data_IF_254394710170
#
_entry.id   IF_254394710170
#
_cell.length_a   1.000
_cell.length_b   1.000
_cell.length_c   1.000
_cell.angle_alpha   90.00
_cell.angle_beta   90.00
_cell.angle_gamma   90.00
#
_symmetry.space_group_name_H-M   'P 1'
#
loop_
_entity.id
_entity.type
_entity.pdbx_description
1 polymer ?
#
# COMPACT_ATOMS: atom_id res chain seq x y z
N UNK A 1 -28.52 -14.13 23.38
CA UNK A 1 -28.11 -12.74 23.48
C UNK A 1 -26.78 -12.18 22.93
N UNK A 2 -26.59 -11.00 22.31
CA UNK A 2 -25.65 -10.37 21.61
C UNK A 2 -24.71 -9.64 22.32
N UNK A 3 -23.56 -9.75 22.08
CA UNK A 3 -22.40 -9.11 22.81
C UNK A 3 -20.99 -9.00 21.92
N UNK A 4 -20.57 -8.14 21.00
CA UNK A 4 -19.74 -8.26 20.25
C UNK A 4 -19.58 -6.47 20.63
N UNK A 5 -19.11 -5.85 20.94
CA UNK A 5 -18.67 -4.26 21.40
C UNK A 5 -18.40 -4.13 19.68
N UNK A 6 -18.92 -2.63 19.20
CA UNK A 6 -19.06 -2.51 17.78
C UNK A 6 -17.88 -1.63 17.64
N UNK A 7 -16.85 -1.03 19.06
CA UNK A 7 -16.21 -0.11 19.08
C UNK A 7 -14.40 0.05 18.86
N UNK A 8 -14.10 -1.27 17.93
CA UNK A 8 -12.73 -0.56 17.68
C UNK A 8 -12.10 -1.11 16.63
N UNK A 9 -13.50 -0.75 15.60
CA UNK A 9 -13.48 -0.83 13.85
C UNK A 9 -12.45 0.51 13.72
N UNK A 10 -12.49 1.44 13.95
CA UNK A 10 -11.62 2.51 13.25
C UNK A 10 -10.19 2.39 13.57
N UNK A 11 -9.31 2.46 12.64
CA UNK A 11 -7.73 3.02 12.58
C UNK A 11 -6.69 2.10 12.93
N UNK A 12 -7.15 0.73 13.32
CA UNK A 12 -5.89 -0.20 13.20
C UNK A 12 -6.22 -1.71 12.53
N UNK A 13 -7.68 -1.58 11.69
CA UNK A 13 -7.64 -3.02 10.42
C UNK A 13 -7.99 -3.91 11.50
N UNK A 14 -8.60 -4.82 10.98
CA UNK A 14 -8.91 -6.17 11.84
C UNK A 14 -8.53 -7.15 11.01
N UNK A 15 -7.11 -7.88 11.56
CA UNK A 15 -6.93 -9.51 11.19
C UNK A 15 -8.25 -10.45 12.04
N UNK A 16 -8.69 -11.56 11.67
CA UNK A 16 -9.22 -12.27 12.04
C UNK A 16 -8.27 -13.58 13.04
N UNK A 17 -8.89 -13.90 14.36
CA UNK A 17 -8.50 -14.66 15.30
C UNK A 17 -7.50 -15.83 14.63
N UNK A 18 -6.21 -16.00 15.19
CA UNK A 18 -5.78 -17.00 14.18
C UNK A 18 -5.10 -16.93 12.64
N UNK A 19 -5.71 -16.05 11.80
CA UNK A 19 -4.75 -15.64 10.86
C UNK A 19 -3.24 -15.50 10.74
N UNK A 20 -2.95 -14.87 11.57
CA UNK A 20 -1.26 -15.02 11.56
C UNK A 20 -0.47 -16.18 11.73
N UNK A 21 -1.51 -17.05 12.23
CA UNK A 21 -1.18 -18.30 12.30
C UNK A 21 -0.27 -18.63 10.57
N UNK A 22 -1.35 -18.81 10.00
CA UNK A 22 -1.35 -19.35 9.07
C UNK A 22 -0.37 -18.48 7.67
N UNK A 23 0.12 -17.42 8.25
CA UNK A 23 0.45 -16.51 7.21
C UNK A 23 2.49 -16.97 7.25
N UNK A 24 2.87 -17.09 6.19
CA UNK A 24 4.34 -17.02 6.27
C UNK A 24 4.61 -15.53 7.40
N UNK A 25 6.25 -15.79 6.98
CA UNK A 25 7.34 -14.72 8.07
C UNK A 25 6.78 -12.75 8.21
N UNK A 26 6.17 -11.83 8.77
CA UNK A 26 5.67 -11.37 8.70
C UNK A 26 6.82 -9.86 8.75
N UNK A 27 6.04 -9.39 7.55
CA UNK A 27 7.09 -8.38 6.89
C UNK A 27 7.20 -6.51 7.65
N UNK A 28 8.18 -6.41 8.87
CA UNK A 28 7.74 -5.56 9.39
C UNK A 28 8.56 -3.72 9.22
N UNK A 29 8.33 -4.12 7.54
CA UNK A 29 8.52 -2.30 7.54
C UNK A 29 7.66 -1.71 7.30
N UNK A 30 6.60 -2.33 7.37
CA UNK A 30 5.08 -1.21 7.57
C UNK A 30 4.18 -1.68 8.31
N UNK A 31 3.20 -1.28 9.01
CA UNK A 31 1.97 -2.26 9.73
C UNK A 31 1.36 -3.27 8.09
N UNK A 32 0.71 -3.91 9.53
CA UNK A 32 0.00 -5.56 8.25
C UNK A 32 -0.96 -4.81 7.86
N UNK A 33 -1.90 -3.71 8.30
CA UNK A 33 -2.69 -3.07 7.61
C UNK A 33 -2.85 -1.98 7.42
N UNK A 34 -1.45 -1.60 6.94
CA UNK A 34 -1.47 -0.67 6.34
C UNK A 34 -1.72 -0.46 4.24
N UNK A 35 -2.66 0.09 4.20
CA UNK A 35 -2.67 0.38 2.96
C UNK A 35 -2.89 1.16 1.82
N UNK A 36 -1.90 0.53 0.70
CA UNK A 36 -1.26 0.97 -0.31
C UNK A 36 -1.24 0.09 -1.93
N UNK A 37 -0.54 0.88 -3.06
CA UNK A 37 -0.69 0.52 -4.00
C UNK A 37 0.30 -0.48 -4.40
N UNK A 38 0.36 -1.21 -4.56
CA UNK A 38 1.75 -2.82 -5.16
C UNK A 38 1.74 -1.97 -6.62
N UNK A 39 3.28 -1.78 -7.42
CA UNK A 39 2.98 -1.66 -8.97
C UNK A 39 4.17 -3.00 -8.88
N UNK A 40 3.89 -3.52 -9.92
CA UNK A 40 4.66 -5.00 -10.62
C UNK A 40 5.01 -4.40 -11.94
N UNK A 41 6.17 -4.69 -12.22
CA UNK A 41 6.85 -4.32 -13.81
C UNK A 41 7.89 -5.27 -13.94
N UNK A 42 7.74 -6.40 -14.83
CA UNK A 42 9.32 -7.18 -15.29
C UNK A 42 9.93 -7.66 -14.02
N UNK A 43 9.01 -8.34 -13.30
CA UNK A 43 9.76 -9.11 -12.08
C UNK A 43 9.59 -8.59 -10.66
N UNK A 44 9.99 -7.26 -10.46
CA UNK A 44 10.09 -6.34 -9.99
C UNK A 44 8.84 -5.57 -9.41
N UNK A 45 8.48 -5.55 -8.06
CA UNK A 45 7.91 -4.83 -7.18
C UNK A 45 8.29 -3.68 -6.33
N UNK A 46 7.06 -2.59 -6.13
CA UNK A 46 6.87 -1.68 -5.08
C UNK A 46 6.18 -1.45 -4.39
N UNK A 47 5.69 -1.17 -3.14
CA UNK A 47 4.64 -0.51 -2.77
C UNK A 47 4.56 0.83 -2.28
N UNK A 48 3.30 1.19 -2.52
CA UNK A 48 3.24 3.06 -1.97
C UNK A 48 2.42 3.06 -1.08
N UNK A 49 2.62 3.53 0.44
CA UNK A 49 1.41 3.16 1.12
C UNK A 49 0.79 4.33 1.26
N UNK A 50 -0.69 4.58 1.37
CA UNK A 50 -1.33 5.09 0.82
C UNK A 50 -1.51 6.71 1.96
N UNK A 51 -0.58 6.66 2.93
CA UNK A 51 -0.59 7.71 3.82
C UNK A 51 0.54 8.23 3.18
N UNK A 52 2.10 8.04 2.69
CA UNK A 52 2.77 8.42 2.47
C UNK A 52 2.54 9.16 0.50
N UNK A 53 2.10 8.34 0.17
CA UNK A 53 1.33 8.87 -1.20
C UNK A 53 1.25 10.50 -1.46
N UNK A 54 0.37 11.38 -0.34
CA UNK A 54 0.48 12.74 -0.16
C UNK A 54 -0.16 13.65 -1.78
N UNK A 55 0.34 14.15 -2.01
CA UNK A 55 -0.01 14.97 -3.13
C UNK A 55 0.46 14.27 -4.59
N UNK A 56 1.10 13.39 -4.15
CA UNK A 56 2.15 12.10 -5.43
C UNK A 56 3.34 11.91 -5.30
N UNK A 57 3.53 10.75 -5.86
CA UNK A 57 5.10 10.88 -5.85
C UNK A 57 5.20 10.04 -7.19
N UNK A 58 6.79 10.65 -7.47
CA UNK A 58 6.91 10.69 -8.66
C UNK A 58 8.42 9.46 -8.86
N UNK A 59 8.56 8.49 -9.54
CA UNK A 59 9.12 7.13 -9.66
C UNK A 59 9.92 7.05 -10.62
N UNK A 60 11.14 6.46 -10.21
CA UNK A 60 11.83 6.57 -11.64
C UNK A 60 12.13 4.81 -11.86
N UNK A 61 11.18 4.16 -12.42
CA UNK A 61 11.74 2.45 -13.52
C UNK A 61 12.38 2.60 -14.52
N UNK A 62 13.94 2.62 -14.51
CA UNK A 62 14.78 2.31 -15.56
C UNK A 62 14.81 3.41 -16.68
N UNK A 63 14.61 4.48 -15.92
CA UNK A 63 14.50 5.81 -16.56
C UNK A 63 12.56 6.19 -17.62
N UNK A 64 12.05 4.87 -16.91
CA UNK A 64 10.48 5.67 -17.39
C UNK A 64 9.51 6.01 -15.89
N UNK A 65 9.24 7.30 -15.94
CA UNK A 65 8.82 7.90 -15.03
C UNK A 65 7.50 7.47 -14.54
N UNK A 66 6.95 6.82 -13.31
CA UNK A 66 6.00 6.23 -12.93
C UNK A 66 5.09 7.78 -11.69
N UNK A 67 4.06 7.79 -12.57
CA UNK A 67 3.31 8.43 -11.49
C UNK A 67 2.62 7.90 -10.79
N UNK A 68 2.59 8.01 -9.31
CA UNK A 68 1.13 7.70 -8.26
C UNK A 68 0.59 8.44 -7.45
N UNK A 69 -0.69 8.45 -7.66
CA UNK A 69 -1.57 9.15 -6.67
C UNK A 69 -2.92 8.90 -6.02
N UNK A 70 -3.49 9.87 -5.46
CA UNK A 70 -4.88 9.37 -5.06
C UNK A 70 -5.68 9.71 -5.77
N UNK A 71 -6.60 9.02 -5.99
CA UNK A 71 -7.82 9.31 -6.78
C UNK A 71 -8.45 10.33 -5.65
N UNK A 72 -9.10 11.23 -6.16
CA UNK A 72 -9.86 12.52 -5.81
C UNK A 72 -10.73 12.04 -4.88
N UNK A 73 -11.50 10.98 -5.85
CA UNK A 73 -13.03 11.06 -6.17
C UNK A 73 -13.54 9.92 -4.96
N UNK A 74 -12.74 8.20 -5.50
CA UNK A 74 -12.67 7.14 -4.20
C UNK A 74 -11.52 7.25 -3.32
N UNK A 75 -10.36 8.21 -3.36
CA UNK A 75 -9.23 7.65 -2.41
C UNK A 75 -8.68 7.04 -2.72
N UNK A 76 -9.04 6.15 -4.09
CA UNK A 76 -7.89 5.12 -4.36
C UNK A 76 -6.63 5.47 -4.81
N UNK A 77 -5.05 5.07 -4.11
CA UNK A 77 -4.30 4.99 -4.97
C UNK A 77 -3.47 4.11 -6.60
N UNK A 78 -3.71 5.47 -7.27
CA UNK A 78 -3.59 4.29 -8.78
C UNK A 78 -1.72 5.16 -9.19
N UNK A 79 -1.21 4.44 -10.00
CA UNK A 79 -0.24 4.47 -10.79
C UNK A 79 -0.15 4.83 -12.40
N UNK A 80 0.08 5.94 -12.89
CA UNK A 80 0.49 5.92 -14.54
C UNK A 80 1.45 6.45 -14.94
N UNK A 81 1.91 6.36 -16.46
CA UNK A 81 2.83 6.36 -17.25
C UNK A 81 2.75 7.46 -17.53
N UNK A 82 3.81 8.56 -18.36
CA UNK A 82 3.45 9.70 -18.68
C UNK A 82 2.54 9.47 -20.11
N UNK A 83 2.43 8.54 -20.84
CA UNK A 83 1.83 8.09 -21.93
C UNK A 83 0.51 7.88 -21.53
N UNK A 84 0.04 7.48 -20.31
CA UNK A 84 -1.07 7.62 -20.33
C UNK A 84 -1.27 5.76 -19.61
N UNK A 85 -0.96 5.30 -20.15
CA UNK A 85 -0.85 3.46 -19.37
C UNK A 85 -0.43 3.13 -18.01
N UNK A 86 -1.20 2.26 -17.99
CA UNK A 86 -1.15 2.21 -16.35
C UNK A 86 -0.82 0.56 -16.19
N UNK A 87 0.57 0.65 -15.51
CA UNK A 87 1.03 -0.92 -14.67
C UNK A 87 0.59 -1.58 -14.25
N UNK A 88 0.73 -2.72 -14.48
CA UNK A 88 0.06 -4.27 -13.67
C UNK A 88 0.16 -3.47 -12.26
N UNK A 89 -1.00 -3.07 -10.93
CA UNK A 89 -1.21 -2.64 -10.09
C UNK A 89 -2.56 -3.12 -9.21
N UNK A 90 -2.12 -3.52 -7.83
CA UNK A 90 -2.76 -3.65 -7.09
C UNK A 90 -3.26 -3.02 -5.61
N UNK A 91 -4.23 -2.31 -5.34
CA UNK A 91 -4.75 -2.04 -3.85
C UNK A 91 -4.65 -3.17 -3.06
N UNK A 92 -4.00 -2.73 -1.89
CA UNK A 92 -3.92 -4.23 -0.89
C UNK A 92 -3.78 -3.53 0.51
N UNK A 93 -3.57 -4.29 1.24
CA UNK A 93 -2.88 -4.07 2.71
C UNK A 93 -1.56 -4.97 2.71
N UNK A 94 -0.63 -4.11 2.90
CA UNK A 94 0.89 -4.72 3.38
C UNK A 94 1.33 -5.85 3.52
N UNK A 95 0.41 -6.67 4.46
CA UNK A 95 0.58 -8.20 4.80
C UNK A 95 0.48 -9.07 3.92
N UNK A 96 -0.65 -8.33 2.82
CA UNK A 96 -1.08 -8.93 1.58
C UNK A 96 -0.28 -9.40 0.53
N UNK A 97 0.64 -8.36 0.22
CA UNK A 97 1.57 -7.51 -0.92
C UNK A 97 2.84 -8.23 -0.23
N UNK A 98 3.51 -8.14 0.40
CA UNK A 98 4.69 -8.46 1.18
C UNK A 98 4.87 -9.88 0.89
N UNK A 99 4.04 -10.60 1.65
CA UNK A 99 3.98 -12.22 1.22
C UNK A 99 4.20 -12.47 0.24
N UNK A 100 3.58 -12.16 -1.18
CA UNK A 100 3.56 -12.22 -2.28
C UNK A 100 4.54 -12.10 -3.07
N UNK A 101 5.03 -11.06 -2.84
CA UNK A 101 5.98 -9.98 -3.15
C UNK A 101 7.57 -9.97 -2.36
N UNK A 102 7.76 -10.75 -1.95
CA UNK A 102 8.97 -11.14 -1.14
C UNK A 102 10.11 -9.99 -1.52
N UNK A 103 10.75 -9.56 -1.13
CA UNK A 103 11.96 -8.02 -0.94
C UNK A 103 11.57 -7.32 -2.11
N UNK A 104 9.96 -6.85 -2.22
CA UNK A 104 9.67 -5.61 -2.61
C UNK A 104 10.00 -4.68 -1.79
N UNK A 105 10.19 -3.40 -3.41
CA UNK A 105 10.37 -1.92 -2.29
C UNK A 105 9.71 -1.47 -1.95
N UNK A 106 9.51 -0.65 -0.69
CA UNK A 106 8.80 0.36 -0.29
C UNK A 106 9.08 1.51 -0.56
N UNK A 107 8.38 2.45 -0.84
CA UNK A 107 8.58 3.94 -1.60
C UNK A 107 8.15 4.77 -0.62
N UNK A 108 8.71 5.53 -0.05
CA UNK A 108 8.48 7.05 0.97
C UNK A 108 7.65 8.22 -0.07
N UNK A 109 7.15 8.60 -0.07
CA UNK A 109 6.60 9.87 -0.16
C UNK A 109 7.24 10.97 0.49
N UNK A 110 7.50 12.04 -0.33
CA UNK A 110 7.64 13.20 0.71
C UNK A 110 7.25 13.30 2.25
N UNK A 111 8.27 13.08 3.45
CA UNK A 111 7.57 13.28 4.77
C UNK A 111 6.49 14.13 4.87
N UNK A 112 5.14 13.28 5.57
CA UNK A 112 4.04 14.08 5.84
C UNK A 112 4.38 15.37 7.23
N UNK A 113 4.05 16.64 6.85
CA UNK A 113 4.37 17.41 7.52
C UNK A 113 3.11 17.48 8.39
N UNK A 114 3.44 17.43 9.49
CA UNK A 114 2.78 17.19 11.13
C UNK A 114 2.37 18.81 11.16
N UNK A 115 1.13 18.37 10.77
CA UNK A 115 0.53 19.80 11.53
C UNK A 115 0.34 19.75 12.66
N UNK A 116 0.71 20.83 13.83
CA UNK A 116 0.51 21.05 15.16
C UNK A 116 -0.55 22.08 15.51
#
# INVERSE_FOLDING_TARGET
>A
MRWLHRSAIGKRGFLPPGFRKTMGEVDSRLPEMEQGLGVIIDGQARFYATGDIGEGVTDDWDGKILTVRVGAVDRVPFAVWGDGERPLQIFARWYGFSFNYPGCAVVVGRPRQEYS
#
